data_IF_875604130604
#
_entry.id   IF_875604130604
#
_cell.length_a   1.000
_cell.length_b   1.000
_cell.length_c   1.000
_cell.angle_alpha   90.00
_cell.angle_beta   90.00
_cell.angle_gamma   90.00
#
_symmetry.space_group_name_H-M   'P 1'
#
loop_
_entity.id
_entity.type
_entity.pdbx_description
1 polymer ?
#
# COMPACT_ATOMS: atom_id res chain seq x y z
N UNK A 1 -7.80 9.63 8.52
CA UNK A 1 -8.79 8.84 7.94
C UNK A 1 -9.78 8.90 9.04
N UNK A 2 -9.70 8.84 10.49
CA UNK A 2 -9.83 8.89 11.86
C UNK A 2 -10.93 9.96 12.17
N UNK A 3 -10.31 11.12 11.61
CA UNK A 3 -10.79 12.47 11.75
C UNK A 3 -12.15 12.57 11.37
N UNK A 4 -12.80 12.10 10.16
CA UNK A 4 -13.56 12.51 9.50
C UNK A 4 -15.03 11.55 10.28
N UNK A 5 -14.94 11.24 11.18
CA UNK A 5 -16.02 9.98 11.72
C UNK A 5 -16.44 10.31 12.65
N UNK A 6 -16.01 10.98 13.96
CA UNK A 6 -15.80 11.22 15.07
C UNK A 6 -15.84 12.51 15.17
N UNK A 7 -17.33 13.39 15.74
CA UNK A 7 -17.39 14.54 16.14
C UNK A 7 -16.53 14.87 17.85
N UNK A 8 -16.14 16.22 17.72
CA UNK A 8 -15.69 16.93 19.44
C UNK A 8 -16.42 16.42 19.75
N UNK A 9 -16.29 15.55 21.07
CA UNK A 9 -17.54 15.38 22.37
C UNK A 9 -18.23 14.03 22.39
N UNK A 10 -18.04 13.22 20.83
CA UNK A 10 -18.79 12.12 20.61
C UNK A 10 -17.57 10.87 21.38
N UNK A 11 -18.98 10.22 21.76
CA UNK A 11 -18.16 8.63 22.32
C UNK A 11 -17.26 7.83 21.76
N UNK A 12 -16.78 7.31 21.95
CA UNK A 12 -15.80 6.05 20.99
C UNK A 12 -16.28 4.96 20.61
N UNK A 13 -17.88 5.16 21.33
CA UNK A 13 -18.32 3.78 20.98
C UNK A 13 -18.96 3.83 19.26
N UNK A 14 -18.91 4.66 18.82
CA UNK A 14 -18.86 4.82 17.52
C UNK A 14 -18.13 5.24 16.57
N UNK A 15 -16.96 4.75 16.75
CA UNK A 15 -15.78 4.47 16.05
C UNK A 15 -16.12 3.00 14.76
N UNK A 16 -15.86 3.19 13.57
CA UNK A 16 -16.17 2.29 13.03
C UNK A 16 -14.37 1.59 12.93
N UNK A 17 -14.60 -0.05 12.74
CA UNK A 17 -13.46 -0.93 12.96
C UNK A 17 -12.91 -1.07 11.72
N UNK A 18 -11.61 -0.98 12.14
CA UNK A 18 -10.27 -0.48 10.98
C UNK A 18 -9.37 -1.65 11.02
N UNK A 19 -9.53 -2.49 9.43
CA UNK A 19 -8.44 -3.55 9.78
C UNK A 19 -7.61 -3.01 8.70
N UNK A 20 -5.98 -3.54 8.59
CA UNK A 20 -4.81 -2.98 7.65
C UNK A 20 -5.09 -4.28 6.97
N UNK A 21 -4.40 -4.38 5.77
CA UNK A 21 -4.64 -5.47 5.10
C UNK A 21 -3.27 -5.40 3.99
N UNK A 22 -2.03 -5.86 4.61
CA UNK A 22 -0.55 -5.85 4.22
C UNK A 22 -0.65 -6.91 3.30
N UNK A 23 -0.48 -6.41 1.76
CA UNK A 23 -0.13 -7.88 0.76
C UNK A 23 1.47 -8.12 0.33
N UNK A 24 2.08 -9.02 0.28
CA UNK A 24 3.40 -9.07 0.31
C UNK A 24 3.89 -10.29 -0.72
N UNK A 25 4.73 -10.08 -1.25
CA UNK A 25 5.42 -11.00 -2.48
C UNK A 25 6.38 -11.77 -1.26
N UNK A 26 6.94 -11.40 0.11
CA UNK A 26 7.77 -12.34 0.59
C UNK A 26 7.21 -12.62 1.98
N UNK A 27 7.28 -13.59 2.91
CA UNK A 27 7.09 -13.82 4.20
C UNK A 27 7.72 -12.83 4.96
N UNK A 28 7.10 -11.57 5.72
CA UNK A 28 7.38 -10.48 6.39
C UNK A 28 7.83 -11.33 7.79
N UNK A 29 7.29 -12.54 8.37
CA UNK A 29 7.44 -13.34 9.67
C UNK A 29 8.53 -14.44 9.20
N UNK A 30 8.44 -15.29 8.28
CA UNK A 30 9.13 -15.86 7.81
C UNK A 30 8.58 -17.43 9.13
N UNK A 31 7.88 -17.35 9.10
CA UNK A 31 6.53 -18.78 9.55
C UNK A 31 6.16 -19.46 8.77
N UNK A 32 6.52 -19.22 7.25
CA UNK A 32 5.80 -20.15 6.04
C UNK A 32 4.28 -20.25 6.24
N UNK A 33 3.90 -19.10 6.44
CA UNK A 33 2.02 -19.10 7.02
C UNK A 33 1.56 -18.22 5.19
N UNK A 34 0.76 -18.30 4.52
CA UNK A 34 -0.14 -17.21 3.76
C UNK A 34 -0.77 -16.31 4.73
N UNK A 35 -1.31 -16.30 5.75
CA UNK A 35 -2.05 -15.48 6.34
C UNK A 35 -1.47 -15.25 7.99
N UNK A 36 -0.79 -14.29 8.43
CA UNK A 36 -0.78 -13.56 9.82
C UNK A 36 -1.85 -13.04 9.95
N UNK A 37 -2.33 -12.78 11.26
CA UNK A 37 -3.43 -12.00 12.34
C UNK A 37 -2.36 -11.34 13.20
N UNK A 38 -2.33 -9.94 13.43
CA UNK A 38 -1.88 -9.10 14.49
C UNK A 38 -2.96 -8.93 15.59
N UNK A 39 -2.83 -9.44 16.66
CA UNK A 39 -3.52 -8.89 17.57
C UNK A 39 -3.02 -7.88 18.38
N UNK A 40 -2.99 -7.01 19.14
CA UNK A 40 -3.02 -6.11 20.20
C UNK A 40 -2.92 -6.62 21.72
N UNK A 41 -1.96 -6.56 22.33
CA UNK A 41 -1.97 -7.02 23.75
C UNK A 41 -1.63 -6.05 24.63
N UNK A 42 -2.21 -5.51 26.08
CA UNK A 42 -1.62 -4.91 26.92
C UNK A 42 -0.25 -5.96 27.52
N UNK A 43 0.75 -5.35 27.17
CA UNK A 43 2.01 -5.76 27.49
C UNK A 43 2.23 -6.23 28.83
N UNK A 44 1.43 -5.44 30.07
CA UNK A 44 1.41 -5.76 31.54
C UNK A 44 0.50 -6.82 31.81
N UNK A 45 -0.05 -6.73 31.37
CA UNK A 45 -1.14 -8.30 31.45
C UNK A 45 -1.19 -9.18 30.42
N UNK A 46 -0.93 -9.19 29.27
CA UNK A 46 -1.02 -10.09 28.40
C UNK A 46 -2.02 -10.18 27.54
N UNK A 47 -3.30 -9.47 28.07
CA UNK A 47 -4.70 -9.43 27.29
C UNK A 47 -4.74 -8.99 26.09
N UNK A 48 -5.58 -9.45 25.39
CA UNK A 48 -5.69 -9.03 23.90
C UNK A 48 -6.78 -7.99 23.72
N UNK A 49 -6.23 -6.85 23.27
CA UNK A 49 -7.41 -5.53 23.32
C UNK A 49 -8.18 -5.97 21.86
N UNK A 50 -9.10 -5.94 22.04
CA UNK A 50 -10.28 -5.84 21.31
C UNK A 50 -11.19 -4.15 20.88
N UNK A 51 -10.76 -3.26 20.21
CA UNK A 51 -10.60 -2.19 20.34
C UNK A 51 -11.02 -1.51 18.63
N UNK A 52 -11.28 -2.70 17.72
CA UNK A 52 -11.90 -2.39 16.60
C UNK A 52 -10.63 -2.13 15.52
N UNK A 53 -9.52 -2.55 15.84
CA UNK A 53 -8.86 -2.37 15.07
C UNK A 53 -8.02 -3.80 14.89
N UNK A 54 -7.76 -4.07 13.48
CA UNK A 54 -6.62 -5.58 13.50
C UNK A 54 -6.15 -5.07 12.22
N UNK A 55 -4.92 -5.98 11.83
CA UNK A 55 -3.83 -6.51 11.01
C UNK A 55 -4.00 -7.45 10.59
N UNK A 56 -3.63 -7.58 9.07
CA UNK A 56 -3.70 -8.67 8.60
C UNK A 56 -2.73 -8.80 7.71
N UNK A 57 -1.39 -10.15 7.39
CA UNK A 57 -0.53 -9.88 6.47
C UNK A 57 -0.87 -11.24 5.69
N UNK A 58 -0.58 -10.92 4.67
CA UNK A 58 -0.84 -11.93 3.29
C UNK A 58 0.32 -11.93 2.78
N UNK A 59 0.81 -13.37 2.78
CA UNK A 59 2.45 -13.45 2.13
C UNK A 59 1.95 -14.34 0.60
N UNK A 60 1.86 -13.68 -0.70
CA UNK A 60 1.03 -14.01 -1.62
C UNK A 60 2.25 -15.54 -2.61
N UNK A 61 3.72 -15.53 -1.98
CA UNK A 61 4.71 -16.41 -2.36
C UNK A 61 4.12 -17.86 -1.83
N UNK A 62 3.41 -18.02 -0.71
CA UNK A 62 2.70 -19.55 -0.20
C UNK A 62 2.09 -20.11 -0.80
N UNK A 63 1.85 -21.25 -0.99
CA UNK A 63 0.66 -21.97 -1.12
C UNK A 63 0.36 -23.12 -0.14
N UNK A 64 -0.23 -22.40 1.09
CA UNK A 64 -0.62 -23.77 1.95
C UNK A 64 -2.03 -24.38 1.62
N UNK A 65 -2.49 -24.24 0.47
CA UNK A 65 -3.67 -24.80 -0.01
C UNK A 65 -5.10 -24.06 0.47
N UNK A 66 -4.86 -22.89 1.46
CA UNK A 66 -6.12 -22.01 1.60
C UNK A 66 -7.00 -21.05 0.70
N UNK A 67 -7.71 -20.71 0.74
CA UNK A 67 -8.61 -19.83 0.24
C UNK A 67 -7.83 -18.77 -0.15
N UNK A 68 -7.31 -18.34 0.96
CA UNK A 68 -6.61 -16.80 0.62
C UNK A 68 -5.36 -17.13 -0.12
N UNK A 69 -4.68 -18.20 -0.26
CA UNK A 69 -3.59 -18.74 -1.21
C UNK A 69 -3.83 -18.82 -2.83
N UNK A 70 -4.94 -19.65 -2.57
CA UNK A 70 -5.85 -19.36 -3.85
C UNK A 70 -6.39 -18.25 -4.61
N UNK A 71 -6.88 -17.32 -3.96
CA UNK A 71 -7.20 -15.88 -3.90
C UNK A 71 -6.15 -15.02 -4.55
N UNK A 72 -5.12 -15.27 -3.86
CA UNK A 72 -3.32 -14.69 -4.29
C UNK A 72 -2.97 -15.47 -5.86
N UNK A 73 -3.27 -16.38 -5.92
CA UNK A 73 -3.13 -16.99 -7.32
C UNK A 73 -3.32 -16.14 -8.42
N UNK A 74 -4.91 -15.90 -8.01
CA UNK A 74 -5.56 -15.18 -8.90
C UNK A 74 -5.01 -13.59 -9.58
N UNK A 75 -4.19 -13.25 -8.76
CA UNK A 75 -4.01 -11.59 -8.33
C UNK A 75 -2.40 -11.90 -9.28
N UNK A 76 -1.37 -12.63 -8.58
CA UNK A 76 -0.24 -13.11 -8.86
C UNK A 76 0.11 -13.37 -10.19
N UNK A 77 -0.95 -14.32 -10.57
CA UNK A 77 -0.66 -15.15 -12.19
C UNK A 77 -1.16 -14.86 -13.50
N UNK A 78 -0.89 -14.48 -14.13
CA UNK A 78 -1.72 -13.60 -15.40
C UNK A 78 -3.08 -14.45 -16.22
N UNK A 79 -2.41 -15.47 -15.82
CA UNK A 79 -3.32 -17.03 -16.95
C UNK A 79 -4.46 -17.63 -15.33
N UNK A 80 -4.29 -16.96 -14.26
CA UNK A 80 -5.16 -17.75 -13.06
C UNK A 80 -6.70 -17.32 -13.07
N UNK A 81 -7.55 -18.03 -13.70
CA UNK A 81 -8.70 -17.42 -12.86
C UNK A 81 -9.84 -18.25 -12.09
N UNK A 82 -10.71 -17.96 -10.84
CA UNK A 82 -11.00 -19.05 -10.55
C UNK A 82 -12.82 -18.22 -10.23
N UNK A 83 -13.54 -19.28 -11.53
CA UNK A 83 -14.68 -18.61 -11.80
C UNK A 83 -15.81 -19.32 -10.76
N UNK A 84 -15.17 -20.62 -10.25
CA UNK A 84 -16.01 -20.96 -8.72
C UNK A 84 -15.73 -20.46 -7.24
N UNK A 85 -14.84 -20.19 -7.09
CA UNK A 85 -14.27 -19.35 -5.56
C UNK A 85 -14.51 -17.84 -5.91
N UNK A 86 -13.95 -17.64 -6.76
CA UNK A 86 -13.51 -15.99 -6.88
C UNK A 86 -14.56 -15.64 -8.37
N UNK A 87 -15.34 -16.03 -8.78
CA UNK A 87 -15.95 -14.89 -10.05
C UNK A 87 -15.79 -13.84 -10.04
N UNK A 88 -16.33 -13.34 -9.19
CA UNK A 88 -16.25 -11.83 -9.40
C UNK A 88 -14.74 -11.13 -9.54
N UNK A 89 -13.84 -11.61 -8.89
CA UNK A 89 -12.44 -10.93 -8.64
C UNK A 89 -11.81 -11.81 -10.07
N UNK A 90 -12.04 -12.65 -10.42
CA UNK A 90 -11.62 -13.42 -12.18
C UNK A 90 -12.56 -12.08 -13.27
N UNK A 91 -14.02 -12.32 -12.82
CA UNK A 91 -14.24 -11.23 -13.66
C UNK A 91 -14.20 -9.63 -13.53
N UNK A 92 -13.49 -9.07 -12.65
CA UNK A 92 -12.92 -7.54 -13.36
C UNK A 92 -11.28 -7.88 -13.33
N UNK A 93 -10.57 -8.89 -13.09
CA UNK A 93 -9.31 -8.99 -13.75
C UNK A 93 -9.09 -9.69 -15.01
N UNK A 94 -10.21 -10.20 -15.49
CA UNK A 94 -10.90 -10.36 -17.24
C UNK A 94 -10.86 -8.77 -17.57
N UNK A 95 -11.86 -8.27 -17.43
CA UNK A 95 -11.98 -6.88 -17.42
C UNK A 95 -11.13 -5.92 -18.08
N UNK A 96 -9.90 -5.83 -17.11
CA UNK A 96 -8.38 -5.09 -17.03
C UNK A 96 -7.55 -5.64 -18.32
N UNK A 97 -7.73 -6.63 -18.21
CA UNK A 97 -6.80 -7.92 -19.02
C UNK A 97 -7.29 -7.25 -20.63
N UNK A 98 -8.28 -6.94 -20.87
CA UNK A 98 -9.45 -7.60 -22.46
C UNK A 98 -9.99 -6.86 -23.23
N UNK A 99 -10.65 -5.97 -22.25
CA UNK A 99 -11.38 -4.84 -22.30
C UNK A 99 -10.54 -3.54 -22.69
N UNK A 100 -10.26 -2.99 -23.95
CA UNK A 100 -9.84 -1.29 -24.20
C UNK A 100 -10.04 -0.37 -23.22
N UNK A 101 -11.58 -0.17 -22.65
CA UNK A 101 -11.85 0.59 -21.32
C UNK A 101 -10.70 0.28 -20.16
N UNK A 102 -11.05 -0.75 -19.77
CA UNK A 102 -9.96 -1.79 -18.58
C UNK A 102 -8.51 -1.78 -18.74
N UNK A 103 -8.14 -1.91 -19.87
CA UNK A 103 -6.45 -1.86 -20.32
C UNK A 103 -6.24 -0.05 -20.27
N UNK A 104 -7.21 1.00 -20.64
CA UNK A 104 -6.71 2.46 -20.46
C UNK A 104 -6.43 2.71 -18.52
N UNK A 105 -7.68 2.30 -17.84
CA UNK A 105 -7.79 2.88 -16.56
C UNK A 105 -6.71 1.47 -15.93
N UNK A 106 -6.32 0.42 -15.96
CA UNK A 106 -5.17 0.04 -15.97
C UNK A 106 -3.71 0.84 -15.64
N UNK A 107 -3.85 1.35 -17.56
CA UNK A 107 -2.34 2.41 -17.47
C UNK A 107 -2.66 3.74 -16.97
N UNK A 108 -3.41 4.46 -17.08
CA UNK A 108 -3.48 5.35 -15.94
C UNK A 108 -2.84 5.48 -14.60
N UNK A 109 -3.54 4.31 -14.01
CA UNK A 109 -2.98 3.63 -12.38
C UNK A 109 -1.85 3.77 -12.63
N UNK A 110 -0.90 2.89 -13.61
CA UNK A 110 0.33 2.42 -13.49
C UNK A 110 1.09 3.89 -13.67
N UNK A 111 1.03 4.79 -14.52
CA UNK A 111 1.67 5.87 -15.06
C UNK A 111 1.59 6.51 -13.90
N UNK A 112 0.33 6.83 -12.94
CA UNK A 112 0.29 7.89 -12.00
C UNK A 112 1.06 7.42 -10.93
N UNK A 113 1.23 6.12 -10.16
CA UNK A 113 1.99 5.20 -9.80
C UNK A 113 3.44 5.81 -9.68
N UNK A 114 3.62 5.41 -11.11
CA UNK A 114 5.28 5.68 -11.94
C UNK A 114 5.48 6.86 -11.16
N UNK A 115 4.63 8.52 -12.07
CA UNK A 115 5.28 9.10 -11.69
C UNK A 115 5.54 9.98 -10.28
N UNK A 116 4.20 9.79 -9.37
CA UNK A 116 4.21 9.51 -7.66
C UNK A 116 5.71 9.25 -7.11
N UNK A 117 6.16 7.53 -7.65
CA UNK A 117 7.40 7.39 -7.41
C UNK A 117 8.79 8.31 -7.19
N UNK A 118 8.57 8.36 -8.65
CA UNK A 118 9.60 9.51 -9.44
C UNK A 118 9.88 10.22 -8.70
N UNK A 119 8.64 11.03 -8.08
CA UNK A 119 8.49 11.93 -6.81
C UNK A 119 9.61 11.70 -5.94
N UNK A 120 8.79 11.19 -5.32
CA UNK A 120 9.02 10.77 -3.90
C UNK A 120 10.63 10.11 -4.25
N UNK A 121 11.21 9.41 -5.10
CA UNK A 121 12.38 9.33 -5.43
C UNK A 121 13.71 10.58 -5.51
N UNK A 122 13.16 11.62 -5.85
CA UNK A 122 13.64 12.70 -6.19
C UNK A 122 13.67 14.04 -4.56
N UNK A 123 12.45 13.47 -4.19
CA UNK A 123 12.68 14.47 -2.94
C UNK A 123 13.66 13.97 -1.83
N UNK A 124 13.52 12.29 -2.28
CA UNK A 124 14.15 11.50 -1.17
C UNK A 124 15.90 11.89 -1.21
N UNK A 125 16.58 12.20 -2.52
CA UNK A 125 17.68 12.33 -3.36
C UNK A 125 17.96 13.72 -3.03
N UNK A 126 16.99 14.51 -2.89
CA UNK A 126 16.91 16.37 -2.51
C UNK A 126 17.31 15.87 -1.23
N UNK A 127 16.76 15.28 -0.18
CA UNK A 127 16.82 15.29 1.21
C UNK A 127 18.56 14.84 1.63
N UNK A 128 18.60 14.06 1.06
CA UNK A 128 20.10 13.16 0.77
C UNK A 128 21.54 14.09 0.50
N UNK A 129 20.99 14.66 -0.32
CA UNK A 129 22.25 15.54 -0.80
C UNK A 129 22.28 17.45 0.21
N UNK A 130 21.20 17.80 0.69
CA UNK A 130 21.12 18.19 1.59
C UNK A 130 21.74 17.83 3.07
N UNK A 131 21.84 16.81 3.62
CA UNK A 131 22.21 16.04 4.36
C UNK A 131 23.51 15.85 4.62
N UNK A 132 24.21 15.27 3.62
CA UNK A 132 25.27 14.82 3.46
C UNK A 132 26.05 15.64 2.78
N UNK A 133 25.67 16.79 2.01
CA UNK A 133 26.66 17.42 1.34
C UNK A 133 26.66 19.07 2.28
N UNK A 134 25.44 19.36 2.95
CA UNK A 134 25.15 20.78 3.68
C UNK A 134 24.65 21.62 2.78
N UNK A 135 24.12 21.07 1.43
CA UNK A 135 23.59 21.94 0.55
C UNK A 135 22.66 22.69 0.85
N UNK A 136 22.16 23.96 0.02
CA UNK A 136 20.57 24.33 0.06
C UNK A 136 19.60 23.39 -0.66
N UNK A 137 18.60 23.71 -0.24
CA UNK A 137 17.57 23.24 -0.86
C UNK A 137 17.78 23.47 -3.01
N UNK A 138 17.47 24.78 -3.30
CA UNK A 138 18.09 25.06 -4.42
C UNK A 138 19.59 24.11 -5.28
N UNK A 139 20.67 24.50 -4.29
CA UNK A 139 22.03 23.89 -4.53
C UNK A 139 21.86 22.08 -5.02
N UNK A 140 21.16 21.81 -3.86
CA UNK A 140 20.62 20.28 -4.52
C UNK A 140 19.83 19.84 -5.59
N UNK A 141 18.43 20.66 -5.81
CA UNK A 141 17.35 20.44 -6.66
C UNK A 141 18.50 20.73 -8.49
N UNK A 142 19.52 21.72 -8.08
CA UNK A 142 20.50 22.05 -9.34
C UNK A 142 21.24 20.98 -9.86
N UNK A 143 21.77 20.32 -8.70
CA UNK A 143 22.82 19.13 -8.89
C UNK A 143 22.17 17.87 -9.25
N UNK A 144 20.89 17.58 -9.06
CA UNK A 144 19.83 16.85 -9.43
C UNK A 144 19.77 17.45 -11.21
N UNK A 145 19.70 18.56 -11.77
CA UNK A 145 19.37 18.89 -12.44
C UNK A 145 17.75 19.34 -13.09
N UNK A 146 16.68 19.54 -11.69
CA UNK A 146 15.74 19.65 -11.54
C UNK A 146 15.19 21.13 -12.42
N UNK A 147 14.31 20.86 -13.22
CA UNK A 147 13.65 22.06 -14.22
C UNK A 147 13.15 23.49 -13.11
N UNK A 148 13.95 24.94 -12.96
CA UNK A 148 13.27 26.05 -12.51
C UNK A 148 11.73 25.59 -12.04
N UNK A 149 11.13 25.12 -13.43
CA UNK A 149 9.66 25.14 -13.04
C UNK A 149 9.02 24.66 -11.98
N UNK A 150 9.87 23.35 -11.87
CA UNK A 150 9.55 22.73 -10.70
C UNK A 150 10.15 22.89 -8.79
N UNK A 151 10.72 23.98 -8.79
CA UNK A 151 11.11 23.99 -7.64
C UNK A 151 10.17 24.46 -6.69
N UNK A 152 9.39 25.20 -6.37
CA UNK A 152 7.99 25.51 -5.80
C UNK A 152 7.48 24.16 -4.93
N UNK A 153 7.15 23.40 -6.04
CA UNK A 153 6.69 21.67 -5.82
C UNK A 153 7.72 20.85 -5.23
N UNK A 154 9.04 20.74 -4.89
CA UNK A 154 9.93 20.40 -4.65
C UNK A 154 9.82 21.11 -2.84
N UNK A 155 9.88 22.35 -3.01
CA UNK A 155 9.70 23.25 -1.85
C UNK A 155 8.73 23.33 -0.98
N UNK A 156 7.51 22.83 -1.11
CA UNK A 156 6.43 22.58 -0.55
C UNK A 156 6.28 21.37 0.21
N UNK A 157 7.14 20.75 -0.42
CA UNK A 157 7.52 19.13 -0.13
C UNK A 157 8.19 18.62 1.35
N UNK A 158 9.49 19.25 1.32
CA UNK A 158 10.52 19.54 1.64
C UNK A 158 10.79 20.30 3.00
#
# INVERSE_FOLDING_TARGET
>A
MITNTVNPGEKFDNVPDVIVIFISTFDVFEEGKTTYHIDRIIRETGTVVSNGMGEIYVNSAIDDKSDVAALMKVFTEDNAYDDVKFPFTSSIKRRFKTTEEGVSEMCEVIERNRAEAAEKATEKAIRNLMDSCKWTIEQAMAALKIPESDYPKYMAML
#
